data_IF_398600860556
#
_entry.id   IF_398600860556
#
_cell.length_a   1.000
_cell.length_b   1.000
_cell.length_c   1.000
_cell.angle_alpha   90.00
_cell.angle_beta   90.00
_cell.angle_gamma   90.00
#
_symmetry.space_group_name_H-M   'P 1'
#
loop_
_entity.id
_entity.type
_entity.pdbx_description
1 polymer ?
#
# COMPACT_ATOMS: atom_id res chain seq x y z
N UNK A 1 37.07 61.70 -30.24
CA UNK A 1 35.51 61.83 -30.22
C UNK A 1 35.19 60.40 -30.14
N UNK A 2 34.87 59.80 -29.25
CA UNK A 2 34.27 58.04 -29.19
C UNK A 2 33.59 57.77 -30.55
N UNK A 3 33.63 56.61 -30.45
CA UNK A 3 32.33 55.16 -31.03
C UNK A 3 32.67 54.08 -30.71
N UNK A 4 31.94 53.63 -29.92
CA UNK A 4 31.59 51.93 -29.65
C UNK A 4 31.50 50.60 -30.41
N UNK A 5 32.11 49.63 -29.94
CA UNK A 5 31.81 48.88 -30.59
C UNK A 5 31.19 47.36 -29.60
N UNK A 6 30.72 47.00 -29.67
CA UNK A 6 29.89 46.11 -27.90
C UNK A 6 29.71 44.98 -28.20
N UNK A 7 30.21 44.10 -27.65
CA UNK A 7 29.57 42.38 -27.94
C UNK A 7 28.54 41.81 -27.13
N UNK A 8 27.89 41.35 -28.76
CA UNK A 8 27.04 40.45 -28.39
C UNK A 8 26.90 39.16 -28.11
N UNK A 9 26.60 38.84 -27.10
CA UNK A 9 26.62 37.29 -26.51
C UNK A 9 25.33 36.95 -26.81
N UNK A 10 25.17 35.46 -26.98
CA UNK A 10 24.49 34.57 -27.90
C UNK A 10 23.65 34.22 -27.03
N UNK A 11 22.45 34.98 -26.51
CA UNK A 11 21.69 34.29 -25.29
C UNK A 11 20.51 33.38 -25.82
N UNK A 12 20.58 32.34 -24.98
CA UNK A 12 19.83 31.02 -25.84
C UNK A 12 18.37 30.72 -25.58
N UNK A 13 17.53 29.36 -26.40
CA UNK A 13 16.75 29.19 -26.00
C UNK A 13 16.54 27.41 -25.50
N UNK A 14 16.39 27.17 -24.85
CA UNK A 14 16.48 25.92 -24.61
C UNK A 14 14.89 25.49 -24.50
N UNK A 15 14.49 24.72 -25.44
CA UNK A 15 12.63 24.07 -25.26
C UNK A 15 12.45 24.04 -24.22
N UNK A 16 12.01 24.23 -23.31
CA UNK A 16 11.63 23.69 -21.44
C UNK A 16 10.16 22.89 -22.42
N UNK A 17 10.32 21.57 -22.41
CA UNK A 17 9.34 20.12 -22.19
C UNK A 17 9.15 20.53 -21.19
N UNK A 18 8.19 20.71 -21.25
CA UNK A 18 7.19 20.66 -19.62
C UNK A 18 5.99 19.70 -19.91
N UNK A 19 6.20 18.94 -18.90
CA UNK A 19 6.29 17.46 -19.11
C UNK A 19 5.03 18.11 -17.40
N UNK A 20 3.96 17.76 -18.13
CA UNK A 20 2.56 17.69 -16.96
C UNK A 20 2.55 16.60 -16.44
N UNK A 21 2.85 16.72 -15.40
CA UNK A 21 2.64 15.90 -14.25
C UNK A 21 1.17 15.51 -14.24
N UNK A 22 0.47 14.41 -13.78
CA UNK A 22 -0.62 14.53 -13.56
C UNK A 22 -1.27 14.83 -12.22
N UNK A 23 -1.48 15.79 -12.00
CA UNK A 23 -2.67 16.32 -11.10
C UNK A 23 -3.41 15.72 -10.18
N UNK A 24 -3.14 15.41 -9.03
CA UNK A 24 -4.00 14.08 -7.93
C UNK A 24 -5.41 14.78 -7.80
N UNK A 25 -6.21 14.01 -8.87
CA UNK A 25 -7.29 13.95 -8.57
C UNK A 25 -8.08 13.75 -6.84
N UNK A 26 -8.58 14.55 -6.57
CA UNK A 26 -8.92 14.58 -5.03
C UNK A 26 -10.23 13.44 -4.96
N UNK A 27 -10.80 14.14 -5.82
CA UNK A 27 -12.13 13.56 -6.32
C UNK A 27 -12.39 11.88 -6.55
N UNK A 28 -11.15 11.85 -7.25
CA UNK A 28 -10.90 10.24 -7.62
C UNK A 28 -10.18 9.61 -6.12
N UNK A 29 -9.02 10.41 -4.97
CA UNK A 29 -8.84 9.22 -3.84
C UNK A 29 -10.23 8.84 -3.21
N UNK A 30 -11.09 9.60 -3.03
CA UNK A 30 -12.13 9.76 -2.32
C UNK A 30 -13.20 8.83 -2.82
N UNK A 31 -13.35 8.68 -4.42
CA UNK A 31 -14.55 7.43 -4.62
C UNK A 31 -13.20 6.19 -4.15
N UNK A 32 -11.82 6.14 -4.92
CA UNK A 32 -11.29 4.49 -4.38
C UNK A 32 -11.90 4.55 -2.86
N UNK A 33 -11.18 5.68 -1.76
CA UNK A 33 -11.25 5.00 -0.31
C UNK A 33 -13.22 4.72 -0.07
N UNK A 34 -14.21 5.05 -0.84
CA UNK A 34 -14.97 4.84 -0.48
C UNK A 34 -15.31 3.32 -1.22
N UNK A 35 -14.88 2.95 -2.27
CA UNK A 35 -15.05 1.26 -2.64
C UNK A 35 -14.47 0.91 -2.15
N UNK A 36 -12.98 0.90 -1.18
CA UNK A 36 -11.75 0.17 -0.43
C UNK A 36 -12.71 0.28 1.16
N UNK A 37 -13.80 1.09 1.78
CA UNK A 37 -14.34 0.73 2.64
C UNK A 37 -15.76 -0.01 2.32
N UNK A 38 -16.41 0.00 1.03
CA UNK A 38 -17.27 -0.78 1.05
C UNK A 38 -17.03 -2.32 0.76
N UNK A 39 -15.94 -2.26 0.34
CA UNK A 39 -15.53 -3.78 -0.05
C UNK A 39 -14.70 -4.51 0.96
N UNK A 40 -14.40 -3.57 2.44
CA UNK A 40 -13.67 -4.35 3.75
C UNK A 40 -14.48 -5.32 3.93
N UNK A 41 -13.61 -6.08 4.73
CA UNK A 41 -13.93 -7.37 5.40
C UNK A 41 -13.46 -7.64 7.03
N UNK A 42 -14.36 -7.73 7.79
CA UNK A 42 -13.84 -8.48 9.09
C UNK A 42 -13.73 -9.44 9.27
N UNK A 43 -12.11 -9.50 9.44
CA UNK A 43 -12.03 -11.39 9.08
C UNK A 43 -11.17 -11.69 10.58
N UNK A 44 -11.10 -13.11 10.81
CA UNK A 44 -10.66 -13.19 12.13
C UNK A 44 -9.25 -13.84 12.39
N UNK A 45 -8.00 -13.75 12.68
CA UNK A 45 -7.08 -14.20 12.78
C UNK A 45 -7.17 -15.71 13.02
N UNK A 46 -6.17 -16.40 12.60
CA UNK A 46 -6.50 -18.43 12.33
C UNK A 46 -4.37 -18.28 12.19
N UNK A 47 -4.73 -19.68 12.10
CA UNK A 47 -3.18 -20.33 11.87
C UNK A 47 -1.96 -19.94 12.54
N UNK A 48 -2.57 -18.87 14.01
CA UNK A 48 -1.55 -19.37 15.18
C UNK A 48 -1.50 -19.78 16.45
N UNK A 49 -0.44 -20.23 16.88
CA UNK A 49 -0.31 -21.20 18.12
C UNK A 49 -0.85 -20.36 19.35
N UNK A 50 -1.34 -21.18 20.53
CA UNK A 50 -1.88 -20.21 21.26
C UNK A 50 -0.53 -19.56 22.24
N UNK A 51 -1.39 -18.51 22.55
CA UNK A 51 -0.45 -17.51 23.04
C UNK A 51 1.32 -17.18 22.25
N UNK A 52 1.10 -17.03 21.48
CA UNK A 52 1.98 -16.12 20.27
C UNK A 52 0.92 -15.17 19.01
N UNK A 53 1.57 -14.77 18.49
CA UNK A 53 0.86 -13.75 17.80
C UNK A 53 1.23 -13.37 16.27
N UNK A 54 0.09 -13.15 15.17
CA UNK A 54 0.86 -12.70 13.68
C UNK A 54 1.84 -11.35 13.68
N UNK A 55 2.37 -11.21 12.77
CA UNK A 55 3.22 -9.82 12.76
C UNK A 55 2.22 -9.47 11.76
N UNK A 56 2.08 -8.25 11.85
CA UNK A 56 1.42 -7.52 10.71
C UNK A 56 2.89 -6.39 10.73
N UNK A 57 2.92 -6.46 9.31
CA UNK A 57 4.46 -5.57 9.08
C UNK A 57 4.21 -4.41 7.96
N UNK A 58 5.46 -3.36 7.96
CA UNK A 58 4.77 -2.11 7.37
C UNK A 58 4.60 -2.56 5.35
N UNK A 59 5.19 -3.77 4.89
CA UNK A 59 5.16 -3.99 3.58
C UNK A 59 4.42 -6.26 3.63
N UNK A 60 4.45 -5.96 2.28
CA UNK A 60 3.70 -7.61 2.11
C UNK A 60 5.05 -8.51 2.20
N UNK A 61 6.01 -8.61 2.85
CA UNK A 61 6.98 -9.15 2.80
C UNK A 61 7.81 -10.18 4.61
N UNK A 62 7.98 -10.98 4.42
CA UNK A 62 8.47 -12.03 5.70
C UNK A 62 9.78 -11.06 6.42
N UNK A 63 10.56 -10.30 5.76
CA UNK A 63 11.68 -9.55 5.47
C UNK A 63 11.66 -7.94 6.24
N UNK A 64 9.81 -7.49 5.88
CA UNK A 64 9.74 -6.60 6.22
C UNK A 64 9.47 -6.83 7.95
N UNK A 65 10.01 -5.17 8.48
CA UNK A 65 9.55 -4.91 9.91
C UNK A 65 8.32 -5.34 10.30
N UNK A 66 8.38 -5.36 11.81
CA UNK A 66 6.95 -5.54 12.54
C UNK A 66 6.53 -4.44 12.95
N UNK A 67 5.11 -4.26 12.78
CA UNK A 67 4.42 -2.92 13.49
C UNK A 67 3.64 -3.28 14.65
N UNK A 68 2.56 -4.16 14.66
CA UNK A 68 2.12 -4.96 15.74
C UNK A 68 1.97 -6.14 15.65
N UNK A 69 1.40 -7.07 16.33
CA UNK A 69 0.93 -8.20 17.14
C UNK A 69 -0.34 -8.81 16.92
N UNK A 70 -0.94 -9.45 16.61
CA UNK A 70 -2.27 -10.05 16.32
C UNK A 70 -2.21 -11.68 17.33
N UNK A 71 -3.00 -11.53 18.50
CA UNK A 71 -3.34 -13.13 18.59
C UNK A 71 -4.22 -13.78 17.55
N UNK A 72 -4.31 -14.90 18.41
CA UNK A 72 -5.05 -16.01 17.11
C UNK A 72 -6.37 -15.35 17.78
N UNK A 73 -7.83 -15.22 16.83
CA UNK A 73 -9.24 -15.03 17.20
C UNK A 73 -9.82 -13.36 17.41
N UNK A 74 -8.57 -12.80 17.22
CA UNK A 74 -8.88 -11.44 17.19
C UNK A 74 -9.33 -10.69 15.65
N UNK A 75 -10.32 -10.03 16.01
CA UNK A 75 -11.95 -9.60 14.31
C UNK A 75 -11.20 -8.53 14.09
N UNK A 76 -10.17 -8.01 13.25
CA UNK A 76 -10.18 -7.14 12.64
C UNK A 76 -10.31 -6.51 11.09
N UNK A 77 -10.65 -5.46 10.45
CA UNK A 77 -11.11 -5.16 9.54
C UNK A 77 -9.70 -4.75 8.43
N UNK A 78 -10.30 -6.13 7.40
CA UNK A 78 -9.19 -5.58 6.13
C UNK A 78 -9.69 -5.22 5.04
N UNK A 79 -9.08 -4.25 4.31
CA UNK A 79 -9.79 -3.26 3.32
C UNK A 79 -9.35 -4.06 1.83
N UNK A 80 -8.09 -4.08 1.79
CA UNK A 80 -7.97 -4.98 0.43
C UNK A 80 -6.45 -6.09 0.28
N UNK A 81 -5.92 -6.29 -0.80
CA UNK A 81 -5.06 -7.48 -0.32
C UNK A 81 -3.46 -7.08 -1.61
N UNK A 82 -2.25 -6.99 -1.01
CA UNK A 82 -1.12 -6.86 -1.87
C UNK A 82 -0.47 -8.20 -2.30
N UNK A 83 0.38 -9.02 -3.10
CA UNK A 83 0.97 -9.47 -3.72
C UNK A 83 2.00 -9.47 -2.88
N UNK A 84 2.82 -10.59 -2.45
CA UNK A 84 4.58 -10.92 -1.24
C UNK A 84 4.44 -11.76 -1.93
N UNK A 85 5.13 -11.94 -0.21
CA UNK A 85 5.95 -13.26 -0.14
C UNK A 85 5.13 -14.03 0.61
N UNK A 86 5.61 -15.23 0.26
CA UNK A 86 4.70 -16.51 0.44
C UNK A 86 4.85 -16.98 2.19
N UNK A 87 4.17 -17.66 3.10
CA UNK A 87 4.34 -18.27 4.23
C UNK A 87 4.30 -19.57 3.91
N UNK A 88 5.15 -20.31 4.13
CA UNK A 88 5.25 -21.57 4.05
C UNK A 88 5.62 -22.13 2.51
N UNK A 89 6.38 -21.30 1.95
CA UNK A 89 6.80 -21.86 0.21
C UNK A 89 5.83 -22.08 -0.49
N UNK A 90 4.31 -22.32 -0.50
CA UNK A 90 3.30 -22.34 -1.36
C UNK A 90 1.83 -21.75 -1.07
N UNK A 91 2.19 -21.29 0.17
CA UNK A 91 0.51 -20.92 0.64
C UNK A 91 0.65 -19.27 1.10
N UNK A 92 -0.22 -18.71 0.62
CA UNK A 92 -0.44 -17.06 1.47
C UNK A 92 0.61 -16.01 0.47
N UNK A 93 0.83 -15.79 -0.57
CA UNK A 93 1.19 -15.21 -1.66
C UNK A 93 0.36 -14.00 -1.29
N UNK A 94 -0.40 -13.50 -1.14
CA UNK A 94 -1.27 -12.07 -0.75
C UNK A 94 -1.25 -11.72 0.77
N UNK A 95 -1.22 -10.71 1.30
CA UNK A 95 -1.36 -9.99 2.42
C UNK A 95 -2.11 -9.34 2.29
N UNK A 96 -2.96 -8.83 3.12
CA UNK A 96 -4.12 -8.31 3.72
C UNK A 96 -3.60 -7.11 4.30
N UNK A 97 -4.65 -5.55 4.00
CA UNK A 97 -4.18 -4.65 4.34
C UNK A 97 -5.30 -4.25 5.40
N UNK A 98 -4.69 -3.61 6.53
CA UNK A 98 -5.28 -3.31 7.66
C UNK A 98 -5.09 -1.68 8.16
N UNK A 99 -5.79 -0.85 8.46
CA UNK A 99 -5.60 0.08 9.10
C UNK A 99 -5.34 0.58 10.35
N UNK A 100 -4.42 0.05 11.43
CA UNK A 100 -5.13 0.24 12.76
C UNK A 100 -4.53 0.90 13.75
N UNK A 101 -5.01 1.62 14.35
CA UNK A 101 -4.20 2.94 14.94
C UNK A 101 -3.80 3.95 14.66
N UNK A 102 -4.53 4.37 13.28
CA UNK A 102 -3.91 5.00 12.13
C UNK A 102 -3.03 4.71 10.95
N UNK A 103 -2.24 3.75 11.98
CA UNK A 103 -1.07 3.11 10.91
C UNK A 103 -1.30 2.23 9.89
N UNK A 104 -1.09 2.07 8.64
CA UNK A 104 -1.15 0.81 7.68
C UNK A 104 -0.09 0.26 7.83
N UNK A 105 -0.44 -1.10 8.20
CA UNK A 105 0.42 -2.68 7.76
C UNK A 105 -0.27 -3.82 7.04
N UNK A 106 0.38 -5.08 7.26
CA UNK A 106 0.00 -6.08 6.00
C UNK A 106 0.29 -7.43 7.07
N UNK A 107 -1.09 -8.23 7.28
CA UNK A 107 -0.92 -9.61 7.44
C UNK A 107 -0.88 -10.19 6.63
N UNK A 108 0.17 -11.96 6.25
CA UNK A 108 -0.34 -12.46 5.39
C UNK A 108 -1.77 -13.19 5.51
N UNK A 109 -2.07 -13.55 4.12
CA UNK A 109 -3.56 -13.96 4.27
C UNK A 109 -3.51 -15.46 4.48
N UNK A 110 -2.37 -16.34 5.03
CA UNK A 110 -2.45 -17.45 5.50
C UNK A 110 -3.13 -17.35 6.91
N UNK A 111 -2.72 -16.75 7.45
CA UNK A 111 -2.96 -16.15 9.21
C UNK A 111 -4.85 -15.22 9.26
N UNK A 112 -5.56 -15.35 7.95
CA UNK A 112 -6.93 -14.56 8.26
C UNK A 112 -8.06 -16.07 7.49
N UNK A 113 -9.05 -15.48 8.04
CA UNK A 113 -9.88 -17.20 7.83
C UNK A 113 -10.56 -16.79 6.58
N UNK A 114 -11.39 -17.11 6.09
CA UNK A 114 -11.94 -17.54 4.81
C UNK A 114 -13.26 -16.82 4.49
N UNK A 115 -13.40 -15.66 5.80
CA UNK A 115 -14.54 -14.34 5.35
C UNK A 115 -13.53 -13.56 4.79
N UNK A 116 -12.33 -13.72 4.45
CA UNK A 116 -11.34 -12.95 3.67
C UNK A 116 -10.15 -13.80 2.98
N UNK A 117 -10.39 -14.64 2.29
CA UNK A 117 -10.18 -14.98 0.90
C UNK A 117 -9.69 -13.79 0.07
N UNK A 118 -8.87 -13.53 -0.71
CA UNK A 118 -8.23 -12.55 -1.65
C UNK A 118 -9.66 -12.58 -2.80
N UNK A 119 -9.96 -13.30 -2.81
CA UNK A 119 -11.72 -13.07 -3.73
C UNK A 119 -12.25 -11.86 -3.42
N UNK A 120 -12.33 -12.10 -2.19
CA UNK A 120 -13.41 -10.81 -1.23
C UNK A 120 -12.44 -9.60 -0.83
N UNK A 121 -11.44 -9.54 -0.74
CA UNK A 121 -10.42 -8.27 -0.80
C UNK A 121 -10.21 -7.84 -1.80
N UNK A 122 -10.49 -6.81 -2.34
CA UNK A 122 -10.23 -5.97 -4.09
C UNK A 122 -8.48 -6.16 -4.10
N UNK A 123 -7.84 -6.03 -4.99
CA UNK A 123 -6.25 -5.48 -5.03
C UNK A 123 -5.86 -4.63 -4.82
N UNK A 124 -5.50 -3.62 -4.15
CA UNK A 124 -4.96 -3.10 -3.91
C UNK A 124 -4.19 -2.31 -5.12
N UNK A 125 -4.83 -1.54 -5.41
CA UNK A 125 -4.28 -0.11 -6.90
C UNK A 125 -3.41 0.99 -5.99
N UNK A 126 -2.31 1.43 -6.49
CA UNK A 126 -1.54 2.31 -5.97
C UNK A 126 -1.28 3.27 -6.79
#
# INVERSE_FOLDING_TARGET
MKFLNISIALLGSLPLLSVAAPVANPEAELELDLEKRRSAQTCKIVNVNPGNYVNCRYQPSLKAGEIFGFPKGEKLTFACYKKGDCVNGVWGSTWDQITYLKTTCYVNGYYTDSNCPSSMLPPFFA
#
